data_IF_994446241705
#
_entry.id   IF_994446241705
#
_cell.length_a   1.000
_cell.length_b   1.000
_cell.length_c   1.000
_cell.angle_alpha   90.00
_cell.angle_beta   90.00
_cell.angle_gamma   90.00
#
_symmetry.space_group_name_H-M   'P 1'
#
loop_
_entity.id
_entity.type
_entity.pdbx_description
1 polymer ?
#
# COMPACT_ATOMS: atom_id res chain seq x y z
N UNK A 1 19.44 -0.28 4.01
CA UNK A 1 19.01 -0.78 4.93
C UNK A 1 18.46 -2.41 5.01
N UNK A 2 18.28 -2.69 6.36
CA UNK A 2 18.05 -4.51 6.18
C UNK A 2 17.33 -4.52 6.04
N UNK A 3 16.83 -5.55 5.11
CA UNK A 3 15.90 -6.90 5.17
C UNK A 3 15.45 -7.63 6.35
N UNK A 4 14.35 -7.60 6.45
CA UNK A 4 13.37 -8.14 7.58
C UNK A 4 12.96 -9.69 6.83
N UNK A 5 13.44 -10.43 7.87
CA UNK A 5 12.27 -11.93 7.54
C UNK A 5 11.67 -12.27 8.84
N UNK A 6 10.15 -12.34 8.88
CA UNK A 6 9.31 -13.34 10.25
C UNK A 6 9.48 -14.61 9.90
N UNK A 7 10.06 -15.27 11.04
CA UNK A 7 9.99 -16.62 11.53
C UNK A 7 8.88 -16.47 12.84
N UNK A 8 8.14 -17.80 12.51
CA UNK A 8 6.64 -17.75 13.46
C UNK A 8 6.33 -19.78 13.69
N UNK A 9 5.79 -20.10 14.47
CA UNK A 9 5.10 -20.95 14.44
C UNK A 9 3.84 -20.43 14.84
N UNK A 10 2.29 -20.85 14.04
CA UNK A 10 1.19 -20.48 14.45
C UNK A 10 0.19 -21.89 14.16
N UNK A 11 -1.07 -22.24 15.27
CA UNK A 11 -2.13 -22.91 15.34
C UNK A 11 -2.69 -22.47 14.12
N UNK A 12 -3.16 -23.37 13.00
CA UNK A 12 -3.10 -23.21 11.83
C UNK A 12 -4.55 -22.50 11.90
N UNK A 13 -5.58 -23.01 12.02
CA UNK A 13 -6.98 -22.74 12.40
C UNK A 13 -7.09 -21.28 12.81
N UNK A 14 -6.42 -20.99 14.00
CA UNK A 14 -6.61 -19.70 14.62
C UNK A 14 -5.41 -18.49 14.27
N UNK A 15 -4.39 -18.63 14.20
CA UNK A 15 -3.20 -18.24 13.73
C UNK A 15 -2.54 -17.48 15.25
N UNK A 16 -3.14 -18.45 16.46
CA UNK A 16 -2.37 -18.14 17.71
C UNK A 16 -1.08 -18.64 17.95
N UNK A 17 -0.45 -17.84 18.42
CA UNK A 17 1.35 -18.26 18.77
C UNK A 17 1.60 -18.55 20.39
N UNK A 18 0.98 -18.40 21.48
CA UNK A 18 0.99 -18.32 22.30
C UNK A 18 -0.05 -18.18 23.47
N UNK A 19 0.35 -19.10 24.77
CA UNK A 19 -0.70 -18.93 25.94
C UNK A 19 0.13 -19.03 26.87
N UNK A 20 -0.51 -17.98 28.26
CA UNK A 20 0.05 -16.99 29.21
C UNK A 20 1.72 -16.97 29.26
N UNK A 21 2.13 -16.76 28.31
CA UNK A 21 3.78 -16.15 27.72
C UNK A 21 4.64 -17.76 27.54
N UNK A 22 4.08 -18.71 26.83
CA UNK A 22 4.42 -19.97 26.73
C UNK A 22 3.73 -20.70 25.57
N UNK A 23 5.10 -21.18 24.64
CA UNK A 23 4.34 -21.76 23.08
C UNK A 23 3.19 -23.15 23.27
N UNK A 24 1.87 -23.41 22.92
CA UNK A 24 0.69 -24.00 23.28
C UNK A 24 1.68 -25.73 23.11
N UNK A 25 2.62 -25.82 22.45
CA UNK A 25 3.11 -27.11 21.87
C UNK A 25 4.44 -27.06 21.97
N UNK A 26 4.69 -28.56 21.69
CA UNK A 26 6.49 -28.83 21.64
C UNK A 26 7.05 -29.63 20.68
N UNK A 27 7.06 -29.02 19.49
CA UNK A 27 7.68 -29.18 18.56
C UNK A 27 9.43 -29.65 17.83
N UNK A 28 10.04 -30.60 18.34
CA UNK A 28 11.78 -30.36 18.51
C UNK A 28 12.22 -29.89 16.82
N UNK A 29 11.29 -30.31 15.73
CA UNK A 29 12.00 -29.93 14.27
C UNK A 29 11.53 -28.65 14.13
N UNK A 30 10.65 -27.82 14.81
CA UNK A 30 10.41 -26.62 14.46
C UNK A 30 11.24 -25.48 15.20
N UNK A 31 11.49 -25.85 16.26
CA UNK A 31 12.86 -25.51 17.16
C UNK A 31 13.88 -25.54 16.39
N UNK A 32 14.41 -26.78 15.82
CA UNK A 32 15.74 -27.23 14.69
C UNK A 32 15.16 -26.09 13.77
N UNK A 33 14.56 -26.22 13.24
CA UNK A 33 14.26 -25.33 11.99
C UNK A 33 14.40 -23.46 12.02
N UNK A 34 14.09 -23.13 13.36
CA UNK A 34 14.22 -21.81 13.96
C UNK A 34 15.40 -21.56 13.90
N UNK A 35 16.29 -22.40 14.94
CA UNK A 35 17.80 -21.70 14.96
C UNK A 35 18.66 -22.13 13.97
N UNK A 36 17.82 -23.11 12.63
CA UNK A 36 18.93 -22.95 11.36
C UNK A 36 18.55 -21.93 10.46
N UNK A 37 17.69 -21.47 9.95
CA UNK A 37 17.20 -20.16 9.91
C UNK A 37 18.13 -19.02 10.66
N UNK A 38 17.66 -18.65 11.89
CA UNK A 38 17.97 -17.58 12.00
C UNK A 38 20.01 -17.52 12.71
N UNK A 39 20.49 -18.81 12.66
CA UNK A 39 21.72 -18.97 13.13
C UNK A 39 22.68 -18.68 11.41
N UNK A 40 21.71 -19.38 10.33
CA UNK A 40 22.70 -19.46 8.99
C UNK A 40 23.08 -18.07 8.13
N UNK A 41 24.18 -18.03 7.95
CA UNK A 41 24.90 -17.00 7.56
C UNK A 41 25.69 -17.83 5.89
N UNK A 42 25.62 -17.06 5.34
CA UNK A 42 26.34 -16.68 4.20
C UNK A 42 28.02 -16.33 3.30
N UNK A 43 28.07 -15.08 4.74
CA UNK A 43 29.13 -14.53 4.99
C UNK A 43 29.79 -15.13 6.82
N UNK A 44 30.95 -15.79 6.92
CA UNK A 44 31.09 -16.22 7.85
C UNK A 44 31.74 -15.04 8.46
N UNK A 45 31.88 -14.27 8.43
CA UNK A 45 32.64 -13.12 9.27
C UNK A 45 31.35 -12.35 9.71
N UNK A 46 29.87 -12.58 9.59
CA UNK A 46 28.99 -11.86 10.03
C UNK A 46 27.78 -12.96 10.63
N UNK A 47 27.52 -12.25 11.86
CA UNK A 47 26.18 -12.98 12.22
C UNK A 47 24.92 -12.48 12.35
N UNK A 48 23.61 -13.29 12.76
CA UNK A 48 22.29 -12.34 12.39
C UNK A 48 21.69 -11.68 13.47
N UNK A 49 20.77 -10.95 13.42
CA UNK A 49 19.69 -10.51 14.15
C UNK A 49 18.66 -10.76 14.54
N UNK A 50 18.14 -10.97 15.77
CA UNK A 50 16.66 -11.55 16.44
C UNK A 50 16.01 -10.46 16.88
N UNK A 51 15.05 -9.88 16.28
CA UNK A 51 14.31 -8.87 16.77
C UNK A 51 13.09 -9.15 17.62
N UNK A 52 13.06 -9.39 18.98
CA UNK A 52 11.68 -9.37 19.58
C UNK A 52 11.29 -8.87 20.85
N UNK A 53 10.07 -8.84 21.40
CA UNK A 53 9.23 -7.97 22.48
C UNK A 53 9.53 -8.65 23.93
N UNK A 54 9.32 -7.67 24.53
CA UNK A 54 9.93 -8.11 25.85
C UNK A 54 9.30 -9.57 26.53
N UNK A 55 8.03 -9.30 26.46
CA UNK A 55 7.19 -10.49 26.61
C UNK A 55 7.86 -11.89 25.94
N UNK A 56 8.01 -12.17 25.02
CA UNK A 56 8.98 -12.88 23.88
C UNK A 56 10.33 -13.53 24.88
N UNK A 57 10.97 -12.03 25.26
CA UNK A 57 12.16 -12.43 26.07
C UNK A 57 11.85 -13.22 26.75
N UNK A 58 10.97 -12.80 27.49
CA UNK A 58 10.98 -13.36 29.24
C UNK A 58 10.43 -14.98 28.73
N UNK A 59 9.42 -15.27 28.21
CA UNK A 59 9.25 -16.78 27.57
C UNK A 59 10.22 -17.66 27.54
N UNK A 60 11.61 -16.95 27.19
CA UNK A 60 12.66 -17.90 26.56
C UNK A 60 13.37 -17.83 28.16
N UNK A 61 13.50 -19.37 28.34
CA UNK A 61 14.22 -19.89 29.85
C UNK A 61 15.64 -19.48 30.10
N UNK A 62 15.88 -18.98 31.14
CA UNK A 62 17.04 -17.75 31.36
C UNK A 62 18.29 -18.67 31.13
N UNK A 63 18.40 -20.52 31.02
CA UNK A 63 19.80 -21.18 30.76
C UNK A 63 19.77 -21.09 29.14
N UNK A 64 19.01 -20.11 27.97
CA UNK A 64 19.01 -20.08 26.86
C UNK A 64 18.96 -18.64 26.46
N UNK A 65 18.71 -17.85 27.63
CA UNK A 65 19.38 -16.01 26.93
C UNK A 65 20.57 -15.86 26.94
N UNK A 66 21.43 -15.17 26.13
CA UNK A 66 20.73 -14.56 24.88
C UNK A 66 20.57 -15.95 23.90
N UNK A 67 19.65 -15.75 23.33
CA UNK A 67 20.18 -16.87 21.90
C UNK A 67 21.28 -16.75 21.45
N UNK A 68 22.21 -18.06 21.08
CA UNK A 68 23.60 -17.90 20.46
C UNK A 68 23.90 -18.13 19.50
N UNK A 69 24.78 -17.47 18.78
CA UNK A 69 25.11 -16.79 17.49
C UNK A 69 24.08 -16.09 16.53
N UNK A 70 23.75 -14.77 17.69
CA UNK A 70 23.00 -13.87 16.84
C UNK A 70 23.63 -12.91 18.13
N UNK A 71 22.84 -11.45 17.33
CA UNK A 71 22.73 -10.37 18.25
C UNK A 71 20.91 -10.57 18.82
N UNK A 72 20.76 -10.41 20.11
CA UNK A 72 19.74 -10.53 20.35
C UNK A 72 19.13 -9.21 20.53
N UNK A 73 17.83 -8.65 19.81
CA UNK A 73 17.60 -6.79 19.91
C UNK A 73 16.11 -7.21 20.85
N UNK A 74 15.84 -6.61 21.81
CA UNK A 74 14.77 -6.72 22.54
C UNK A 74 13.87 -5.39 22.78
N UNK A 75 12.54 -5.20 21.97
CA UNK A 75 11.62 -4.36 21.80
C UNK A 75 11.48 -3.41 23.39
N UNK A 76 11.43 -2.77 24.26
CA UNK A 76 10.90 -1.88 25.10
C UNK A 76 11.08 -0.50 25.44
N UNK A 77 10.60 -0.06 26.01
CA UNK A 77 10.21 1.93 26.14
C UNK A 77 11.14 1.69 27.86
N UNK A 78 10.81 1.07 28.39
CA UNK A 78 11.24 1.17 29.85
C UNK A 78 12.92 1.24 29.27
N UNK A 79 13.28 2.32 30.11
CA UNK A 79 14.56 3.02 29.99
C UNK A 79 16.00 2.26 30.99
N UNK A 80 15.21 2.29 31.88
CA UNK A 80 16.14 0.91 33.12
C UNK A 80 16.03 -0.17 32.71
N UNK A 81 15.26 -1.17 32.03
CA UNK A 81 15.09 -2.49 31.82
C UNK A 81 15.95 -2.53 30.11
N UNK A 82 15.73 -1.55 29.28
CA UNK A 82 16.94 -1.17 28.08
C UNK A 82 18.54 -1.59 28.46
N UNK A 83 18.73 -0.53 29.48
CA UNK A 83 20.09 -0.08 30.43
C UNK A 83 20.48 -1.83 31.29
N UNK A 84 19.70 -2.11 31.63
CA UNK A 84 19.75 -3.69 32.09
C UNK A 84 20.16 -5.02 31.51
N UNK A 85 19.35 -4.76 30.32
CA UNK A 85 19.21 -5.51 28.89
C UNK A 85 21.05 -5.55 28.46
N UNK A 86 20.85 -4.33 27.91
CA UNK A 86 22.45 -4.39 27.24
C UNK A 86 23.60 -4.34 28.57
N UNK A 87 23.46 -4.86 29.96
CA UNK A 87 24.25 -4.78 30.77
C UNK A 87 24.56 -6.00 30.94
N UNK A 88 23.72 -6.55 30.40
CA UNK A 88 23.88 -8.24 30.75
C UNK A 88 24.61 -9.08 29.69
N UNK A 89 24.60 -8.93 28.62
CA UNK A 89 25.50 -9.20 27.84
C UNK A 89 26.18 -8.64 26.01
N UNK A 90 27.46 -8.19 25.93
CA UNK A 90 27.45 -7.77 24.44
C UNK A 90 26.61 -8.29 23.14
N UNK A 91 26.17 -9.33 23.83
CA UNK A 91 24.86 -9.50 22.57
C UNK A 91 23.44 -9.39 22.46
N UNK A 92 23.09 -8.47 23.58
CA UNK A 92 21.49 -7.94 23.96
C UNK A 92 22.05 -6.60 23.45
N UNK A 93 20.76 -6.21 22.49
CA UNK A 93 20.90 -4.83 22.75
C UNK A 93 19.18 -4.37 22.70
N UNK A 94 19.16 -2.77 23.48
CA UNK A 94 17.81 -2.72 23.54
C UNK A 94 17.00 -1.54 22.53
N UNK A 95 15.74 -1.81 21.84
CA UNK A 95 15.40 -0.84 21.39
C UNK A 95 14.20 -0.56 21.43
N UNK A 96 13.40 1.09 21.41
CA UNK A 96 12.02 1.56 22.21
C UNK A 96 11.03 0.83 21.24
N UNK A 97 11.60 0.17 19.61
CA UNK A 97 10.57 0.61 18.43
C UNK A 97 10.83 -0.94 17.19
N UNK A 98 10.49 -1.43 16.50
CA UNK A 98 11.14 -1.97 15.61
C UNK A 98 12.34 -1.27 14.10
N UNK A 99 11.60 0.19 14.49
CA UNK A 99 12.46 1.08 13.34
C UNK A 99 13.88 1.20 14.40
N UNK A 100 13.66 1.86 15.69
CA UNK A 100 14.97 1.98 16.48
C UNK A 100 15.60 0.91 16.65
N UNK A 101 14.95 -0.25 16.11
CA UNK A 101 16.31 -1.51 16.29
C UNK A 101 16.96 -1.58 14.51
N UNK A 102 16.15 -1.39 13.58
CA UNK A 102 16.48 -1.45 12.63
C UNK A 102 17.86 -0.32 12.38
N UNK A 103 17.69 0.84 12.66
CA UNK A 103 18.42 2.21 12.60
C UNK A 103 20.03 1.67 13.27
N UNK A 104 19.93 0.90 14.86
CA UNK A 104 21.03 0.90 15.16
C UNK A 104 21.85 -0.71 15.12
N UNK A 105 21.30 -1.48 14.25
CA UNK A 105 21.35 -2.63 13.89
C UNK A 105 23.05 -2.03 13.27
N UNK A 106 24.56 -2.97 13.38
CA UNK A 106 25.61 -2.57 12.31
C UNK A 106 25.36 -3.13 11.00
N UNK A 107 25.39 -2.51 10.06
CA UNK A 107 24.95 -3.27 8.58
C UNK A 107 26.47 -3.83 8.05
N UNK A 108 27.66 -3.49 8.83
CA UNK A 108 29.00 -4.43 8.66
C UNK A 108 28.62 -5.65 9.15
N UNK A 109 28.53 -6.19 9.93
CA UNK A 109 28.54 -7.47 10.91
C UNK A 109 27.09 -8.03 10.68
N UNK A 110 26.11 -7.52 10.26
CA UNK A 110 24.47 -8.49 10.49
C UNK A 110 24.14 -8.24 9.04
N UNK A 111 24.29 -9.69 8.63
CA UNK A 111 23.83 -10.16 7.38
C UNK A 111 21.84 -10.32 6.98
N UNK A 112 20.83 -11.18 8.15
CA UNK A 112 19.84 -10.85 8.27
C UNK A 112 19.23 -10.52 9.71
N UNK A 113 18.12 -9.75 9.06
CA UNK A 113 17.42 -9.41 10.60
C UNK A 113 16.02 -10.28 10.60
N UNK A 114 15.72 -10.68 11.35
CA UNK A 114 14.44 -11.68 12.22
C UNK A 114 13.63 -11.31 13.37
N UNK A 115 12.38 -11.42 12.48
CA UNK A 115 11.52 -10.83 13.62
C UNK A 115 10.84 -11.98 13.81
N UNK A 116 11.16 -12.44 15.52
CA UNK A 116 11.10 -13.80 16.54
C UNK A 116 9.47 -13.61 17.24
N UNK A 117 8.99 -12.53 17.01
CA UNK A 117 7.78 -12.61 18.30
C UNK A 117 7.61 -11.26 19.09
N UNK A 118 6.69 -10.96 19.59
CA UNK A 118 5.50 -11.54 19.69
C UNK A 118 4.40 -10.67 18.82
N UNK A 119 3.11 -10.22 19.09
CA UNK A 119 2.16 -10.52 18.22
C UNK A 119 2.48 -8.78 17.60
N UNK A 120 2.58 -7.92 18.67
CA UNK A 120 2.91 -6.77 18.17
C UNK A 120 4.45 -6.57 17.29
N UNK A 121 5.63 -7.12 17.46
CA UNK A 121 6.84 -7.00 16.57
C UNK A 121 6.09 -7.80 15.16
N UNK A 122 5.53 -8.87 15.27
CA UNK A 122 5.10 -9.71 13.97
C UNK A 122 3.63 -8.47 13.32
N UNK A 123 2.96 -8.01 13.92
CA UNK A 123 2.28 -6.69 13.17
C UNK A 123 2.99 -5.59 12.26
N UNK A 124 4.18 -5.27 13.36
CA UNK A 124 4.91 -3.96 12.90
C UNK A 124 6.06 -4.61 11.57
N UNK A 125 6.87 -5.61 12.02
CA UNK A 125 7.66 -6.14 11.00
C UNK A 125 7.00 -6.66 9.15
N UNK A 126 5.75 -7.27 9.68
CA UNK A 126 5.00 -7.85 7.89
C UNK A 126 4.49 -6.11 7.47
N UNK A 127 4.33 -5.09 8.36
CA UNK A 127 3.57 -4.09 7.58
C UNK A 127 4.78 -3.39 6.74
N UNK A 128 5.94 -2.90 7.63
CA UNK A 128 7.23 -2.75 7.36
C UNK A 128 7.70 -2.69 5.92
N UNK A 129 8.13 -2.01 4.73
CA UNK A 129 8.35 -2.36 3.44
C UNK A 129 9.71 -3.12 3.54
N UNK A 130 10.72 -3.23 4.08
CA UNK A 130 11.80 -3.89 4.23
C UNK A 130 11.31 -5.61 4.48
N UNK A 131 10.05 -5.84 4.75
CA UNK A 131 9.92 -7.43 4.76
C UNK A 131 9.57 -7.89 4.18
N UNK A 132 10.26 -8.97 3.08
CA UNK A 132 10.05 -9.50 2.16
C UNK A 132 10.22 -10.53 2.41
N UNK A 133 9.99 -11.64 3.55
CA UNK A 133 9.49 -12.94 3.49
C UNK A 133 9.07 -13.46 5.03
N UNK A 134 8.43 -14.39 5.32
CA UNK A 134 7.90 -15.05 6.42
C UNK A 134 8.17 -16.39 6.05
N UNK A 135 8.71 -17.32 7.43
CA UNK A 135 8.84 -18.89 7.69
C UNK A 135 8.05 -18.76 8.36
N UNK A 136 7.28 -19.21 8.25
CA UNK A 136 5.74 -20.06 8.92
C UNK A 136 5.92 -21.13 8.98
N UNK A 137 5.90 -22.11 10.21
CA UNK A 137 5.45 -23.33 10.70
C UNK A 137 3.58 -23.41 10.76
N UNK A 138 3.40 -23.95 10.46
CA UNK A 138 1.61 -24.48 9.97
C UNK A 138 1.56 -25.60 11.25
N UNK A 139 0.71 -25.44 12.44
CA UNK A 139 0.69 -26.69 13.20
C UNK A 139 -0.99 -26.89 13.36
N UNK A 140 -0.96 -28.06 13.06
CA UNK A 140 -2.64 -28.58 13.14
C UNK A 140 -2.79 -28.86 14.43
N UNK A 141 -4.42 -28.55 15.03
CA UNK A 141 -4.71 -28.62 15.91
C UNK A 141 -5.56 -27.64 16.77
N UNK A 142 -6.55 -27.73 17.70
CA UNK A 142 -7.32 -26.94 18.39
C UNK A 142 -6.70 -26.49 19.61
N UNK A 143 -5.64 -25.03 19.50
CA UNK A 143 -4.78 -24.98 20.88
C UNK A 143 -5.76 -23.37 21.59
N UNK A 144 -5.64 -24.05 22.71
CA UNK A 144 -5.98 -22.44 23.86
C UNK A 144 -4.98 -21.31 23.05
N UNK A 145 -5.21 -19.82 22.56
CA UNK A 145 -4.42 -19.11 22.54
C UNK A 145 -4.86 -17.33 23.26
N UNK A 146 -3.72 -16.71 23.97
CA UNK A 146 -4.08 -14.98 24.00
C UNK A 146 -3.01 -14.52 23.40
N UNK A 147 -2.08 -15.31 22.65
CA UNK A 147 -1.65 -14.41 21.51
C UNK A 147 -1.62 -15.17 20.13
N UNK A 148 -1.71 -13.76 19.14
CA UNK A 148 -2.51 -13.98 17.91
C UNK A 148 -1.25 -13.54 17.05
N UNK A 149 -0.72 -14.19 15.67
CA UNK A 149 0.33 -13.67 14.40
C UNK A 149 -0.62 -12.92 13.84
N UNK A 150 -0.61 -11.97 13.13
CA UNK A 150 -2.10 -11.40 12.29
C UNK A 150 -2.06 -12.13 10.59
N UNK A 151 -3.58 -12.50 10.56
CA UNK A 151 -3.46 -13.54 9.60
C UNK A 151 -4.02 -12.18 8.70
N UNK A 152 -3.15 -11.38 8.36
CA UNK A 152 -3.09 -10.28 7.56
C UNK A 152 -1.95 -10.72 6.28
N UNK A 153 -1.18 -11.70 6.17
CA UNK A 153 -0.28 -11.89 5.38
C UNK A 153 -0.51 -11.82 3.86
N UNK A 154 -1.78 -12.54 3.39
CA UNK A 154 -2.44 -12.42 2.02
C UNK A 154 -2.71 -10.68 1.57
N UNK A 155 -3.19 -10.10 3.03
CA UNK A 155 -3.66 -8.95 2.15
C UNK A 155 -2.29 -7.79 2.28
N UNK A 156 -1.26 -8.33 2.74
CA UNK A 156 -0.21 -7.61 2.48
C UNK A 156 0.77 -8.20 1.44
N UNK A 157 -0.01 -8.87 0.44
CA UNK A 157 1.48 -9.20 -0.56
C UNK A 157 2.13 -10.57 -0.19
N UNK A 158 2.01 -11.13 0.75
CA UNK A 158 2.50 -12.36 0.80
C UNK A 158 2.15 -13.71 0.18
N UNK A 159 2.45 -14.57 -0.74
CA UNK A 159 2.04 -15.08 -1.37
C UNK A 159 2.60 -17.07 -0.88
N UNK A 160 2.50 -17.76 -0.39
CA UNK A 160 3.74 -18.82 -0.43
C UNK A 160 4.30 -19.69 -1.85
N UNK A 161 5.02 -19.47 -1.45
CA UNK A 161 6.54 -19.93 -2.28
C UNK A 161 6.82 -21.38 -2.25
N UNK A 162 6.78 -21.79 -0.95
CA UNK A 162 7.86 -23.01 -0.47
C UNK A 162 6.66 -23.62 0.33
N UNK A 163 5.93 -25.18 0.57
CA UNK A 163 5.63 -25.55 0.96
C UNK A 163 6.42 -26.64 1.52
N UNK A 164 7.11 -27.47 2.24
CA UNK A 164 7.72 -28.71 2.46
C UNK A 164 6.37 -29.24 3.23
N UNK A 165 6.70 -30.95 3.30
CA UNK A 165 5.71 -32.12 3.51
C UNK A 165 5.40 -31.96 4.80
N UNK A 166 3.97 -32.83 4.91
CA UNK A 166 3.81 -32.34 6.52
C UNK A 166 4.38 -33.20 7.41
N UNK A 167 4.73 -33.22 9.14
CA UNK A 167 5.62 -33.80 9.83
C UNK A 167 4.39 -34.18 11.13
N UNK A 168 5.14 -35.42 11.61
CA UNK A 168 4.50 -35.47 12.91
C UNK A 168 5.39 -35.82 14.06
N UNK A 169 5.07 -34.79 15.25
CA UNK A 169 5.86 -34.91 16.83
C UNK A 169 4.80 -34.91 17.50
N UNK A 170 4.86 -35.48 18.58
CA UNK A 170 4.19 -35.55 19.67
C UNK A 170 2.52 -35.39 19.64
N UNK A 171 2.03 -36.31 18.11
CA UNK A 171 0.62 -36.82 18.02
C UNK A 171 0.44 -35.24 17.40
N UNK A 172 0.99 -34.42 17.02
CA UNK A 172 0.79 -32.99 16.60
C UNK A 172 1.36 -33.00 15.51
N UNK A 173 0.53 -32.92 14.11
CA UNK A 173 0.56 -32.64 12.74
C UNK A 173 1.27 -31.01 11.96
N UNK A 174 1.95 -31.33 11.58
CA UNK A 174 2.92 -29.73 11.34
C UNK A 174 3.47 -29.54 10.04
N UNK A 175 3.44 -28.11 9.04
CA UNK A 175 4.11 -28.23 8.39
C UNK A 175 4.86 -27.23 8.03
N UNK A 176 5.55 -27.08 7.13
CA UNK A 176 6.54 -25.61 6.64
C UNK A 176 6.19 -24.68 5.69
N UNK A 177 6.28 -23.72 5.79
CA UNK A 177 5.57 -22.86 4.52
C UNK A 177 6.56 -21.76 4.71
N UNK A 178 7.56 -21.26 3.20
CA UNK A 178 7.60 -19.96 3.27
C UNK A 178 6.99 -19.25 2.31
N UNK A 179 6.76 -17.87 3.28
CA UNK A 179 5.95 -17.08 1.75
C UNK A 179 6.74 -15.43 1.39
N UNK A 180 6.86 -15.17 0.57
CA UNK A 180 7.22 -13.91 0.01
C UNK A 180 6.71 -12.89 -0.64
N UNK A 181 6.52 -11.96 0.14
CA UNK A 181 6.29 -10.07 -0.62
C UNK A 181 6.42 -10.70 -1.88
N UNK A 182 5.04 -10.46 -2.26
CA UNK A 182 5.32 -9.87 -3.80
C UNK A 182 4.92 -8.76 -4.23
N UNK A 183 5.88 -7.89 -4.95
CA UNK A 183 5.58 -6.22 -5.67
C UNK A 183 4.46 -6.26 -5.96
N UNK A 184 3.89 -4.91 -5.42
CA UNK A 184 2.50 -4.47 -5.58
C UNK A 184 1.98 -4.44 -7.08
N UNK A 185 2.79 -4.02 -7.79
CA UNK A 185 2.80 -3.76 -8.94
C UNK A 185 2.02 -5.04 -9.82
N UNK A 186 2.55 -6.32 -9.62
CA UNK A 186 1.96 -7.07 -9.93
C UNK A 186 0.66 -7.21 -10.10
N UNK A 187 -0.40 -7.06 -9.02
CA UNK A 187 -1.55 -7.21 -9.69
C UNK A 187 -2.05 -6.02 -10.61
N UNK A 188 -1.70 -4.90 -10.93
CA UNK A 188 -1.87 -3.83 -12.10
C UNK A 188 -1.24 -5.01 -13.65
N UNK A 189 -0.90 -5.85 -13.63
CA UNK A 189 0.17 -6.81 -14.49
C UNK A 189 -0.51 -8.04 -14.79
N UNK A 190 -0.80 -8.38 -13.71
CA UNK A 190 -1.65 -10.01 -13.67
C UNK A 190 -2.94 -9.46 -13.78
N UNK A 191 -4.01 -8.13 -13.90
CA UNK A 191 -4.78 -7.63 -14.38
C UNK A 191 -4.95 -7.63 -15.60
N UNK A 192 -4.32 -6.82 -16.25
CA UNK A 192 -3.89 -6.88 -17.73
C UNK A 192 -3.87 -7.83 -18.65
N UNK A 193 -3.03 -9.12 -18.09
CA UNK A 193 -2.98 -10.39 -18.63
C UNK A 193 -4.30 -11.10 -18.49
N UNK A 194 -4.45 -11.03 -17.33
CA UNK A 194 -6.21 -11.36 -17.06
C UNK A 194 -7.12 -11.51 -18.17
N UNK A 195 -7.37 -9.58 -18.64
CA UNK A 195 -8.35 -8.91 -19.05
C UNK A 195 -7.45 -9.50 -20.76
N UNK A 196 -6.32 -9.71 -21.01
CA UNK A 196 -6.02 -10.43 -22.51
C UNK A 196 -6.87 -11.74 -22.77
N UNK A 197 -6.02 -12.75 -21.49
CA UNK A 197 -6.39 -13.85 -22.12
C UNK A 197 -8.16 -14.33 -22.08
N UNK A 198 -8.91 -14.05 -21.12
CA UNK A 198 -9.70 -13.99 -20.64
C UNK A 198 -10.80 -12.87 -21.01
N UNK A 199 -10.60 -11.96 -21.09
CA UNK A 199 -11.40 -10.48 -21.47
C UNK A 199 -12.40 -10.86 -22.60
N UNK A 200 -13.93 -10.26 -21.97
CA UNK A 200 -15.01 -10.85 -22.96
C UNK A 200 -14.54 -8.88 -24.32
N UNK A 201 -14.24 -9.29 -25.05
CA UNK A 201 -14.54 -8.40 -26.60
C UNK A 201 -15.75 -8.03 -26.52
N UNK A 202 -15.73 -6.00 -26.47
CA UNK A 202 -17.39 -5.42 -26.82
C UNK A 202 -16.44 -4.67 -27.73
N UNK A 203 -17.82 -4.00 -27.96
CA UNK A 203 -17.94 -2.24 -28.94
C UNK A 203 -17.75 -1.39 -27.81
N UNK A 204 -17.64 -0.20 -28.22
CA UNK A 204 -17.04 1.01 -27.50
C UNK A 204 -17.60 1.87 -27.36
N UNK A 205 -18.30 3.23 -27.40
CA UNK A 205 -18.68 4.60 -27.49
C UNK A 205 -17.64 5.34 -28.78
N UNK A 206 -16.52 5.10 -28.49
CA UNK A 206 -15.46 5.68 -29.37
C UNK A 206 -14.83 4.88 -30.48
N UNK A 207 -15.53 3.39 -30.77
CA UNK A 207 -15.82 2.56 -31.70
C UNK A 207 -14.51 1.67 -31.92
N UNK A 208 -13.68 1.80 -30.77
CA UNK A 208 -12.01 1.45 -30.72
C UNK A 208 -12.42 -0.13 -30.43
N UNK A 209 -13.24 -0.85 -29.77
CA UNK A 209 -13.26 -1.54 -29.09
C UNK A 209 -12.66 -2.22 -27.88
N UNK A 210 -12.93 -3.23 -26.95
CA UNK A 210 -12.40 -3.34 -25.60
C UNK A 210 -12.59 -4.80 -25.47
N UNK A 211 -11.32 -5.27 -24.74
CA UNK A 211 -11.21 -6.67 -24.02
C UNK A 211 -11.84 -6.16 -22.38
N UNK A 212 -12.59 -6.77 -21.78
CA UNK A 212 -13.36 -6.00 -20.33
C UNK A 212 -13.83 -6.96 -19.48
N UNK A 213 -13.28 -6.85 -18.61
CA UNK A 213 -13.63 -8.32 -17.27
C UNK A 213 -14.80 -7.33 -15.97
N UNK A 214 -15.58 -7.83 -15.47
CA UNK A 214 -16.54 -7.04 -14.58
C UNK A 214 -16.08 -7.25 -13.06
N UNK A 215 -15.91 -6.58 -12.30
CA UNK A 215 -15.13 -6.64 -10.81
C UNK A 215 -13.54 -7.21 -10.66
N UNK A 216 -12.90 -6.53 -10.51
CA UNK A 216 -11.77 -6.25 -9.79
C UNK A 216 -11.05 -5.18 -8.96
N UNK A 217 -10.16 -5.68 -7.86
CA UNK A 217 -9.72 -5.13 -6.58
C UNK A 217 -8.03 -5.45 -6.79
N UNK A 218 -7.44 -3.83 -6.57
CA UNK A 218 -6.43 -3.72 -6.14
C UNK A 218 -5.71 -2.84 -4.97
N UNK A 219 -5.20 -3.71 -4.32
CA UNK A 219 -4.70 -2.68 -2.64
C UNK A 219 -2.90 -2.32 -2.70
N UNK A 220 -2.78 -1.28 -2.82
CA UNK A 220 -1.49 -0.51 -2.83
C UNK A 220 -1.50 0.42 -1.55
N UNK A 221 -0.26 -0.03 -0.75
CA UNK A 221 0.38 0.35 0.70
C UNK A 221 0.82 1.57 0.92
N UNK A 222 0.70 2.65 1.16
CA UNK A 222 0.55 3.96 1.38
C UNK A 222 1.63 4.55 2.84
N UNK A 223 2.51 3.44 3.56
CA UNK A 223 3.05 3.44 4.34
C UNK A 223 4.44 3.80 4.26
N UNK A 224 5.11 4.34 5.27
CA UNK A 224 6.85 4.56 5.10
C UNK A 224 7.13 5.19 3.73
N UNK A 225 5.75 6.68 3.54
CA UNK A 225 6.12 7.67 2.11
C UNK A 225 6.33 6.25 0.88
N UNK A 226 6.12 5.76 1.04
CA UNK A 226 6.10 4.59 -0.21
C UNK A 226 4.78 5.07 -1.14
N UNK A 227 4.74 5.32 -2.70
CA UNK A 227 3.82 5.94 -3.64
C UNK A 227 4.01 4.95 -4.88
N UNK A 228 2.89 4.65 -5.33
CA UNK A 228 2.18 3.27 -6.08
C UNK A 228 2.26 3.86 -7.14
N UNK A 229 3.15 4.57 -7.58
CA UNK A 229 3.73 5.17 -8.78
C UNK A 229 4.39 4.03 -9.68
N UNK A 230 3.62 3.14 -10.49
CA UNK A 230 3.68 2.26 -11.60
C UNK A 230 5.38 2.57 -12.21
N UNK A 231 6.03 1.53 -12.18
CA UNK A 231 7.35 1.46 -12.61
C UNK A 231 7.89 0.98 -14.07
N UNK A 232 6.73 -0.22 -14.64
CA UNK A 232 6.80 -0.95 -15.83
C UNK A 232 6.29 0.12 -17.00
N UNK A 233 5.95 1.19 -16.48
CA UNK A 233 5.82 2.39 -17.41
C UNK A 233 5.63 3.36 -16.80
N UNK A 234 6.40 4.03 -17.73
CA UNK A 234 6.46 6.24 -16.94
C UNK A 234 5.17 6.82 -16.82
N UNK A 235 4.53 7.43 -15.60
CA UNK A 235 3.72 7.77 -15.61
C UNK A 235 3.88 9.03 -15.58
N UNK A 236 2.90 10.05 -16.07
CA UNK A 236 2.77 11.42 -15.97
C UNK A 236 2.77 12.21 -14.78
N UNK A 237 3.70 11.86 -13.73
CA UNK A 237 3.24 12.58 -12.33
C UNK A 237 3.20 14.20 -12.54
N UNK A 238 3.49 14.44 -13.03
CA UNK A 238 3.47 15.95 -13.02
C UNK A 238 1.68 16.73 -13.20
N UNK A 239 1.16 16.04 -14.14
CA UNK A 239 -0.41 15.82 -14.61
C UNK A 239 -1.46 15.72 -13.53
N UNK A 240 -0.68 13.83 -13.47
CA UNK A 240 -1.61 13.43 -11.74
C UNK A 240 -1.81 14.34 -10.38
N UNK A 241 -0.49 15.13 -10.02
CA UNK A 241 -0.72 16.11 -9.05
C UNK A 241 -1.39 17.42 -8.94
N UNK A 242 -0.82 17.93 -10.30
CA UNK A 242 -1.53 19.04 -10.73
C UNK A 242 -2.91 18.90 -11.20
N UNK A 243 -3.66 17.90 -11.76
CA UNK A 243 -4.93 17.52 -12.12
C UNK A 243 -5.77 17.34 -10.59
N UNK A 244 -5.23 16.65 -9.60
CA UNK A 244 -5.73 16.32 -8.06
C UNK A 244 -6.10 17.49 -7.62
N UNK A 245 -5.10 18.67 -7.49
CA UNK A 245 -5.42 20.08 -7.00
C UNK A 245 -6.03 20.61 -7.84
N UNK A 246 -6.28 20.47 -9.21
CA UNK A 246 -7.52 21.31 -9.74
C UNK A 246 -8.60 20.37 -9.54
N UNK A 247 -9.46 19.42 -9.02
CA UNK A 247 -10.45 18.84 -8.46
C UNK A 247 -10.27 19.01 -6.74
N UNK A 248 -9.21 19.20 -6.00
CA UNK A 248 -9.42 19.70 -4.99
C UNK A 248 -10.06 21.40 -5.16
N UNK A 249 -9.62 21.77 -5.55
CA UNK A 249 -10.13 23.41 -5.99
C UNK A 249 -11.62 23.46 -6.30
N UNK A 250 -12.55 22.66 -6.98
CA UNK A 250 -13.69 22.54 -7.31
C UNK A 250 -13.39 22.89 -9.03
N UNK A 251 -12.51 23.32 -9.38
CA UNK A 251 -12.22 23.80 -10.65
C UNK A 251 -12.86 23.10 -12.09
N UNK A 252 -13.14 23.53 -12.94
CA UNK A 252 -13.96 23.06 -13.85
C UNK A 252 -13.65 23.13 -15.36
N UNK A 253 -12.61 24.83 -14.83
CA UNK A 253 -11.73 25.05 -16.85
C UNK A 253 -10.98 24.60 -17.13
N UNK A 254 -10.87 23.73 -18.32
CA UNK A 254 -9.71 22.79 -18.63
C UNK A 254 -8.15 23.57 -18.49
N UNK A 255 -8.97 25.10 -18.92
CA UNK A 255 -7.59 25.77 -19.72
C UNK A 255 -6.60 25.84 -18.31
N UNK A 256 -6.79 25.94 -17.69
CA UNK A 256 -6.12 26.21 -15.93
C UNK A 256 -4.94 24.84 -15.34
N UNK A 257 -5.32 24.18 -16.47
CA UNK A 257 -4.52 22.96 -16.53
C UNK A 257 -3.45 23.13 -17.88
N UNK A 258 -3.96 23.51 -19.10
CA UNK A 258 -3.29 23.67 -20.27
C UNK A 258 -2.59 24.84 -20.30
N UNK A 259 -2.68 25.84 -19.45
CA UNK A 259 -1.66 26.64 -19.01
C UNK A 259 -0.43 26.35 -18.48
N UNK A 260 -0.54 25.32 -17.28
CA UNK A 260 0.77 24.46 -17.22
C UNK A 260 1.13 23.35 -17.78
N UNK A 261 0.73 23.19 -19.52
CA UNK A 261 1.08 22.47 -19.98
C UNK A 261 0.42 20.77 -19.82
N UNK A 262 -0.86 20.91 -19.59
CA UNK A 262 -1.48 19.50 -19.36
C UNK A 262 -2.35 19.54 -20.12
N UNK A 263 -2.55 18.14 -21.10
CA UNK A 263 -3.70 18.43 -22.34
C UNK A 263 -4.42 17.41 -22.26
N UNK A 264 -4.60 16.58 -20.87
CA UNK A 264 -5.00 15.48 -20.72
C UNK A 264 -6.67 15.63 -20.70
N UNK A 265 -7.48 16.61 -20.55
CA UNK A 265 -8.68 17.17 -20.60
C UNK A 265 -8.93 17.62 -22.31
N UNK A 266 -7.63 18.09 -23.27
CA UNK A 266 -7.62 18.76 -24.33
C UNK A 266 -9.17 18.26 -25.49
N UNK A 267 -8.93 16.62 -25.21
CA UNK A 267 -10.07 15.78 -26.25
C UNK A 267 -11.71 16.41 -25.76
N UNK A 268 -11.80 16.14 -24.50
CA UNK A 268 -12.75 16.12 -23.85
C UNK A 268 -13.63 17.55 -23.86
N UNK A 269 -12.54 18.54 -23.89
CA UNK A 269 -12.74 20.14 -23.53
C UNK A 269 -13.15 20.74 -25.02
N UNK A 270 -12.85 20.04 -25.69
CA UNK A 270 -12.69 20.57 -27.24
C UNK A 270 -14.13 20.64 -27.78
N UNK A 271 -14.39 22.04 -28.90
CA UNK A 271 -15.47 22.53 -29.47
C UNK A 271 -16.08 21.35 -30.15
N UNK A 272 -15.68 20.57 -30.81
CA UNK A 272 -15.78 19.38 -31.77
C UNK A 272 -16.63 18.41 -30.31
N UNK A 273 -16.02 18.19 -29.60
CA UNK A 273 -16.48 17.15 -28.60
C UNK A 273 -18.13 17.43 -27.84
N UNK A 274 -17.88 18.77 -26.81
CA UNK A 274 -18.78 19.40 -26.52
C UNK A 274 -19.90 19.45 -27.29
N UNK A 275 -19.63 19.53 -28.94
CA UNK A 275 -20.79 19.87 -29.48
C UNK A 275 -21.62 18.60 -30.26
N UNK A 276 -20.68 17.28 -29.85
CA UNK A 276 -21.24 16.06 -30.60
C UNK A 276 -21.53 15.10 -29.72
N UNK A 277 -22.00 16.14 -28.10
CA UNK A 277 -22.32 15.71 -27.09
C UNK A 277 -23.77 16.42 -26.26
N UNK A 278 -24.16 17.20 -27.44
CA UNK A 278 -25.38 18.35 -27.35
C UNK A 278 -24.89 19.75 -26.16
N UNK A 279 -23.17 19.99 -26.31
CA UNK A 279 -22.82 20.60 -25.22
C UNK A 279 -22.42 21.98 -25.83
N UNK A 280 -23.33 22.49 -26.91
CA UNK A 280 -23.47 23.51 -27.85
C UNK A 280 -22.97 24.98 -27.24
N UNK A 281 -23.96 25.21 -25.87
CA UNK A 281 -23.91 26.45 -25.40
C UNK A 281 -22.62 26.41 -24.16
N UNK A 282 -21.68 25.33 -24.16
CA UNK A 282 -20.74 25.66 -23.03
C UNK A 282 -19.49 26.28 -24.01
N UNK A 283 -18.65 26.72 -23.29
CA UNK A 283 -17.36 27.32 -23.68
C UNK A 283 -16.63 26.07 -23.75
N UNK A 284 -15.68 26.36 -25.13
CA UNK A 284 -14.57 25.50 -25.41
C UNK A 284 -13.62 25.13 -23.73
N UNK A 285 -13.29 24.24 -23.05
CA UNK A 285 -12.56 23.66 -22.07
C UNK A 285 -13.92 23.98 -20.88
N UNK A 286 -14.82 24.34 -21.02
CA UNK A 286 -16.06 24.01 -19.91
C UNK A 286 -16.39 22.64 -19.52
N UNK A 287 -15.72 21.64 -18.88
CA UNK A 287 -16.46 20.59 -18.83
C UNK A 287 -17.40 20.30 -17.81
N UNK A 288 -18.00 21.44 -17.51
CA UNK A 288 -19.51 21.32 -16.32
C UNK A 288 -18.91 20.59 -15.24
N UNK A 289 -20.04 20.45 -14.56
CA UNK A 289 -19.98 19.94 -12.75
C UNK A 289 -18.98 18.48 -12.72
N UNK A 290 -17.85 18.21 -13.09
CA UNK A 290 -17.15 17.39 -12.87
C UNK A 290 -16.45 17.01 -11.68
N UNK A 291 -15.67 16.10 -10.97
CA UNK A 291 -15.23 15.99 -10.06
C UNK A 291 -15.26 17.01 -8.92
N UNK A 292 -14.39 17.99 -8.93
CA UNK A 292 -13.90 18.64 -7.83
C UNK A 292 -15.42 19.30 -7.87
N UNK A 293 -16.40 20.37 -8.74
CA UNK A 293 -17.46 20.68 -8.63
C UNK A 293 -17.99 19.53 -8.14
N UNK A 294 -18.25 18.61 -7.77
CA UNK A 294 -19.14 17.82 -7.15
C UNK A 294 -17.90 17.64 -5.85
N UNK A 295 -17.09 17.25 -5.72
CA UNK A 295 -16.15 17.50 -4.09
C UNK A 295 -16.64 18.52 -3.25
N UNK A 296 -16.67 19.98 -3.96
CA UNK A 296 -16.53 21.19 -2.99
C UNK A 296 -18.56 22.01 -3.08
N UNK A 297 -18.90 21.09 -3.96
CA UNK A 297 -20.23 21.87 -4.27
C UNK A 297 -21.70 21.17 -4.69
N UNK A 298 -21.67 20.03 -4.07
CA UNK A 298 -22.59 18.61 -5.21
C UNK A 298 -24.39 19.18 -4.76
N UNK A 299 -24.65 19.04 -5.34
CA UNK A 299 -26.29 19.30 -5.81
C UNK A 299 -26.48 20.94 -6.15
N UNK A 300 -25.20 21.86 -6.05
CA UNK A 300 -25.02 23.40 -6.72
C UNK A 300 -25.80 23.24 -8.09
N UNK A 301 -26.87 23.87 -8.56
CA UNK A 301 -26.83 24.41 -9.87
C UNK A 301 -25.77 25.08 -10.95
N UNK A 302 -24.89 24.37 -11.64
CA UNK A 302 -24.05 24.89 -12.38
C UNK A 302 -24.65 26.08 -13.78
N UNK A 303 -23.73 26.74 -13.79
CA UNK A 303 -23.74 27.81 -14.94
C UNK A 303 -22.89 27.80 -16.16
N UNK A 304 -21.78 27.95 -15.64
CA UNK A 304 -20.74 28.24 -16.47
C UNK A 304 -19.35 27.46 -15.19
N UNK A 305 -18.21 27.91 -15.92
CA UNK A 305 -16.66 27.07 -15.41
C UNK A 305 -15.65 28.92 -15.10
N UNK A 306 -17.03 29.71 -14.98
CA UNK A 306 -16.64 31.46 -14.04
C UNK A 306 -17.60 31.53 -13.31
N UNK A 307 -18.37 31.08 -12.94
CA UNK A 307 -18.81 31.09 -11.77
C UNK A 307 -18.83 31.31 -10.28
N UNK A 308 -18.64 31.76 -9.32
CA UNK A 308 -18.14 31.54 -7.67
C UNK A 308 -19.56 30.72 -7.68
N UNK A 309 -18.68 29.44 -7.03
CA UNK A 309 -19.74 28.49 -6.58
C UNK A 309 -20.08 28.28 -4.65
N UNK A 310 -18.84 29.32 -4.38
CA UNK A 310 -18.75 29.59 -2.98
C UNK A 310 -19.64 29.12 -2.02
N UNK A 311 -20.10 28.61 -0.79
CA UNK A 311 -21.50 29.03 -0.72
C UNK A 311 -22.65 28.18 -0.76
N UNK A 312 -22.33 27.28 -2.01
CA UNK A 312 -23.41 26.69 -2.77
C UNK A 312 -23.10 25.14 -2.69
N UNK A 313 -24.31 24.44 -3.07
CA UNK A 313 -24.32 22.95 -2.79
C UNK A 313 -23.56 22.34 -1.37
N UNK A 314 -22.83 21.07 -1.32
CA UNK A 314 -22.08 20.39 -0.39
C UNK A 314 -21.15 20.08 0.01
N UNK A 315 -20.44 20.94 0.27
CA UNK A 315 -18.74 20.76 0.10
C UNK A 315 -18.42 18.89 1.23
N UNK A 316 -18.44 18.39 0.32
CA UNK A 316 -18.25 16.92 0.45
C UNK A 316 -16.84 16.86 0.99
N UNK A 317 -15.54 17.48 0.45
CA UNK A 317 -14.43 17.10 0.98
C UNK A 317 -13.81 18.02 2.48
N UNK A 318 -14.91 18.80 2.56
CA UNK A 318 -14.70 19.82 4.12
C UNK A 318 -15.52 18.82 4.63
N UNK A 319 -16.51 18.01 4.50
CA UNK A 319 -17.47 17.50 5.70
C UNK A 319 -16.48 16.09 6.11
N UNK A 320 -15.86 15.29 4.84
CA UNK A 320 -15.13 14.24 5.08
C UNK A 320 -13.87 14.48 6.04
N UNK A 321 -13.11 15.54 5.34
CA UNK A 321 -11.58 16.15 6.63
C UNK A 321 -12.10 16.21 7.93
N UNK A 322 -13.63 17.23 8.12
CA UNK A 322 -14.28 17.75 9.62
C UNK A 322 -14.26 16.11 10.18
N UNK A 323 -15.06 15.12 9.68
CA UNK A 323 -15.51 13.86 9.95
C UNK A 323 -14.26 12.70 10.48
N UNK A 324 -13.05 12.83 9.78
CA UNK A 324 -11.73 12.30 9.80
C UNK A 324 -11.74 13.08 11.34
N UNK A 325 -11.55 14.37 11.51
CA UNK A 325 -10.54 15.14 12.62
C UNK A 325 -11.44 14.91 14.18
N UNK A 326 -12.59 14.66 13.93
CA UNK A 326 -13.53 14.82 15.36
C UNK A 326 -14.67 13.41 15.24
N UNK A 327 -14.94 12.95 14.60
CA UNK A 327 -15.51 11.79 14.34
C UNK A 327 -15.03 10.61 13.67
N UNK A 328 -13.78 10.19 13.81
CA UNK A 328 -12.53 8.88 13.08
C UNK A 328 -13.79 7.60 12.89
N UNK A 329 -14.44 7.08 13.72
CA UNK A 329 -15.17 5.70 13.97
C UNK A 329 -16.21 5.74 13.23
N UNK A 330 -16.99 7.28 12.18
CA UNK A 330 -17.89 7.22 11.58
C UNK A 330 -17.76 6.40 10.44
N UNK A 331 -18.55 6.00 9.93
CA UNK A 331 -18.80 4.93 9.28
C UNK A 331 -19.31 5.26 7.63
N UNK A 332 -19.53 6.70 7.55
CA UNK A 332 -19.74 7.63 6.39
C UNK A 332 -19.22 8.97 5.87
N UNK A 333 -17.84 8.69 6.27
CA UNK A 333 -16.90 9.02 5.70
C UNK A 333 -16.65 8.96 4.18
N UNK A 334 -17.41 9.56 2.72
CA UNK A 334 -17.82 8.79 2.10
C UNK A 334 -17.27 10.30 1.00
N UNK A 335 -16.69 10.49 -0.05
CA UNK A 335 -16.53 11.60 -0.97
C UNK A 335 -16.99 10.77 -2.36
N UNK A 336 -18.48 11.26 -2.93
CA UNK A 336 -18.95 10.93 -4.58
C UNK A 336 -18.70 11.98 -4.97
N UNK A 337 -18.05 11.61 -6.57
CA UNK A 337 -18.31 12.18 -7.83
C UNK A 337 -20.02 12.05 -8.44
N UNK A 338 -20.32 11.06 -8.01
CA UNK A 338 -21.13 9.84 -8.48
C UNK A 338 -22.82 11.22 -8.54
N UNK A 339 -23.15 11.82 -9.52
CA UNK A 339 -24.68 12.02 -8.99
C UNK A 339 -25.37 12.00 -10.21
N UNK A 340 -26.27 11.57 -10.24
CA UNK A 340 -27.23 10.90 -11.35
C UNK A 340 -28.00 12.05 -11.99
N UNK A 341 -27.90 13.35 -11.66
CA UNK A 341 -28.40 14.41 -12.14
C UNK A 341 -27.46 15.22 -13.21
N UNK A 342 -26.32 14.99 -12.82
CA UNK A 342 -25.26 15.63 -13.85
C UNK A 342 -24.34 14.49 -14.25
N UNK A 343 -24.70 13.32 -14.43
CA UNK A 343 -23.92 12.36 -15.09
C UNK A 343 -23.79 12.68 -16.83
N UNK A 344 -24.55 13.05 -17.38
CA UNK A 344 -24.73 13.54 -18.85
C UNK A 344 -23.64 14.11 -19.26
N UNK A 345 -22.86 15.10 -18.02
CA UNK A 345 -22.24 16.35 -18.21
C UNK A 345 -21.09 15.62 -17.57
N UNK A 346 -20.17 14.25 -17.52
CA UNK A 346 -19.02 14.02 -16.53
C UNK A 346 -18.22 13.28 -17.19
N UNK A 347 -16.99 13.09 -16.96
CA UNK A 347 -15.75 12.23 -17.03
C UNK A 347 -15.15 11.01 -15.72
N UNK A 348 -14.00 10.83 -15.37
CA UNK A 348 -13.62 10.31 -13.97
C UNK A 348 -12.34 10.93 -13.38
N UNK A 349 -11.56 10.94 -11.72
CA UNK A 349 -10.54 11.32 -11.08
C UNK A 349 -9.60 10.56 -10.81
N UNK A 350 -8.33 10.67 -10.02
CA UNK A 350 -7.18 9.72 -9.61
C UNK A 350 -7.35 9.74 -7.68
N UNK A 351 -7.25 8.57 -6.89
CA UNK A 351 -7.16 8.29 -5.99
C UNK A 351 -6.10 8.50 -4.86
N UNK A 352 -5.12 7.94 -5.14
CA UNK A 352 -3.92 7.67 -4.29
C UNK A 352 -3.38 9.06 -3.92
N UNK A 353 -3.01 9.56 -4.41
CA UNK A 353 -2.48 11.38 -3.83
C UNK A 353 -3.57 11.87 -2.41
N UNK A 354 -4.93 11.96 -2.86
CA UNK A 354 -5.28 12.33 -2.48
C UNK A 354 -5.82 11.54 -0.80
N UNK A 355 -5.91 10.34 -0.95
CA UNK A 355 -5.25 9.50 0.29
C UNK A 355 -4.39 10.08 1.51
N UNK A 356 -2.74 10.05 0.89
CA UNK A 356 -2.45 10.83 1.60
C UNK A 356 -2.22 12.48 1.60
N UNK A 357 -2.58 13.03 0.96
CA UNK A 357 -3.38 14.43 1.70
C UNK A 357 -4.24 14.81 2.89
N UNK A 358 -5.16 13.92 2.52
CA UNK A 358 -5.84 13.65 3.46
C UNK A 358 -5.63 13.44 4.91
N UNK A 359 -4.51 12.16 4.79
CA UNK A 359 -3.99 11.80 6.22
C UNK A 359 -3.38 12.50 6.73
N UNK A 360 -2.04 13.47 5.89
CA UNK A 360 -1.52 14.69 6.62
C UNK A 360 -2.41 16.03 7.08
N UNK A 361 -3.41 16.32 6.63
CA UNK A 361 -4.11 17.17 6.99
C UNK A 361 -4.96 16.99 8.00
N UNK A 362 -5.27 15.56 8.22
CA UNK A 362 -6.17 15.42 9.76
C UNK A 362 -4.65 14.52 11.03
N UNK A 363 -3.77 15.00 10.60
CA UNK A 363 -2.62 14.51 11.40
C UNK A 363 -2.53 12.60 12.08
N UNK A 364 -3.15 12.13 10.37
CA UNK A 364 -2.62 10.59 10.47
C UNK A 364 -1.75 10.20 9.41
N UNK A 365 -1.38 8.84 9.74
CA UNK A 365 -0.40 8.33 8.52
C UNK A 365 -1.29 7.53 7.51
N UNK A 366 -0.96 7.69 6.13
CA UNK A 366 -1.55 7.28 5.11
C UNK A 366 -1.53 6.04 5.52
N UNK A 367 -2.53 5.08 5.31
CA UNK A 367 -2.31 3.50 5.10
C UNK A 367 -2.57 2.62 4.32
N UNK A 368 -3.62 2.60 3.63
CA UNK A 368 -3.40 1.59 2.33
C UNK A 368 -4.54 1.87 1.31
N UNK A 369 -4.51 2.70 -0.11
CA UNK A 369 -5.33 2.97 -0.94
C UNK A 369 -5.82 1.71 -1.63
N UNK A 370 -7.46 1.32 -1.95
CA UNK A 370 -7.86 0.14 -2.19
C UNK A 370 -8.59 0.57 -3.70
N UNK A 371 -8.41 0.22 -4.36
CA UNK A 371 -8.98 0.22 -5.83
C UNK A 371 -10.01 -0.73 -6.65
N UNK A 372 -11.25 -0.61 -6.52
CA UNK A 372 -12.20 -1.22 -7.33
C UNK A 372 -12.79 -0.90 -8.19
N UNK A 373 -12.63 -2.18 -9.62
CA UNK A 373 -12.81 -1.49 -10.45
C UNK A 373 -14.86 -2.41 -10.63
N UNK A 374 -15.26 -1.49 -11.78
CA UNK A 374 -16.76 -1.97 -12.11
C UNK A 374 -16.40 -2.86 -12.95
N UNK A 375 -16.27 -2.12 -14.32
CA UNK A 375 -15.81 -2.49 -15.68
C UNK A 375 -14.34 -2.36 -15.99
N UNK A 376 -13.65 -3.42 -15.61
CA UNK A 376 -12.17 -3.38 -15.85
C UNK A 376 -11.63 -3.83 -17.61
N UNK A 377 -11.02 -2.84 -18.05
CA UNK A 377 -10.90 -2.81 -19.92
C UNK A 377 -9.60 -2.66 -20.51
N UNK A 378 -9.07 -3.04 -21.66
CA UNK A 378 -7.92 -3.19 -22.66
C UNK A 378 -8.66 -2.12 -23.74
N UNK A 379 -8.73 -1.53 -24.26
CA UNK A 379 -9.07 -1.40 -25.68
C UNK A 379 -7.99 -1.29 -26.94
N UNK A 380 -8.45 -2.46 -27.48
CA UNK A 380 -7.98 -3.58 -28.96
C UNK A 380 -6.87 -2.42 -29.31
N UNK A 381 -6.42 -1.47 -29.45
CA UNK A 381 -5.40 -0.60 -29.66
C UNK A 381 -4.35 -0.81 -28.98
N UNK A 382 -4.63 -1.19 -27.74
CA UNK A 382 -3.67 -1.24 -26.57
C UNK A 382 -2.94 -2.73 -26.65
N UNK A 383 -3.30 -3.27 -26.95
CA UNK A 383 -3.06 -4.73 -26.81
C UNK A 383 -1.09 -4.85 -27.04
N UNK A 384 -1.40 -4.82 -28.22
CA UNK A 384 0.40 -5.14 -28.92
C UNK A 384 1.21 -4.10 -27.75
N UNK A 385 1.16 -2.92 -26.95
CA UNK A 385 1.94 -2.12 -26.23
C UNK A 385 1.65 -2.67 -24.84
N UNK A 386 0.83 -3.19 -24.40
CA UNK A 386 0.91 -3.85 -23.26
C UNK A 386 1.69 -5.20 -22.93
N UNK A 387 1.17 -6.00 -24.09
CA UNK A 387 2.19 -7.15 -23.89
C UNK A 387 3.53 -6.82 -24.20
N UNK A 388 4.30 -5.71 -24.68
CA UNK A 388 5.57 -5.43 -24.48
C UNK A 388 5.74 -4.71 -22.96
N UNK A 389 4.64 -4.29 -22.22
CA UNK A 389 4.70 -4.00 -20.57
C UNK A 389 4.72 -4.99 -19.97
N UNK A 390 3.75 -6.35 -20.22
CA UNK A 390 4.06 -7.47 -19.44
C UNK A 390 5.40 -7.72 -19.27
N UNK A 391 6.19 -7.93 -20.44
CA UNK A 391 7.25 -8.64 -20.50
C UNK A 391 8.54 -7.75 -19.09
N UNK A 392 8.16 -6.93 -18.42
CA UNK A 392 9.04 -6.15 -17.75
C UNK A 392 8.72 -6.64 -16.28
N UNK A 393 9.88 -6.93 -15.47
CA UNK A 393 9.95 -6.96 -14.29
C UNK A 393 9.39 -5.42 -13.63
N UNK A 394 8.40 -5.08 -12.63
CA UNK A 394 8.77 -4.34 -11.50
C UNK A 394 9.92 -3.82 -11.28
N UNK A 395 10.10 -2.40 -10.67
CA UNK A 395 11.17 -2.04 -9.93
C UNK A 395 10.52 -1.16 -8.77
N UNK A 396 11.50 -0.98 -7.88
CA UNK A 396 10.46 -0.52 -6.20
C UNK A 396 9.89 0.73 -6.94
N UNK A 397 9.27 0.53 -5.81
CA UNK A 397 7.68 2.06 -6.08
C UNK A 397 9.02 3.56 -5.80
N UNK A 398 8.61 4.54 -5.92
CA UNK A 398 9.56 5.57 -5.57
C UNK A 398 8.56 6.00 -3.99
N UNK A 399 9.18 7.17 -3.40
CA UNK A 399 8.86 7.52 -2.15
C UNK A 399 8.15 9.10 -2.75
N UNK A 400 7.15 9.39 -2.08
CA UNK A 400 6.52 10.93 -1.97
C UNK A 400 6.09 11.07 -0.77
N UNK A 401 7.30 12.53 -0.78
CA UNK A 401 7.26 13.44 0.24
C UNK A 401 5.99 14.63 0.39
N UNK A 402 5.46 14.84 1.30
CA UNK A 402 4.38 16.38 1.13
C UNK A 402 4.93 16.99 2.02
N UNK A 403 5.06 18.62 1.95
CA UNK A 403 5.58 19.70 2.57
C UNK A 403 4.72 19.73 4.23
N UNK A 404 5.60 19.27 5.05
CA UNK A 404 4.54 18.89 6.12
C UNK A 404 4.19 20.51 7.24
N UNK A 405 4.56 21.42 6.11
CA UNK A 405 4.19 22.74 7.10
C UNK A 405 2.65 22.85 6.53
N UNK A 406 2.09 22.79 5.47
CA UNK A 406 0.66 22.50 4.86
C UNK A 406 -0.11 21.52 5.53
N UNK A 407 -1.14 22.70 6.53
CA UNK A 407 -2.42 21.70 7.00
C UNK A 407 -3.45 21.74 6.80
N UNK A 408 -4.23 22.91 5.63
CA UNK A 408 -5.22 22.96 4.97
C UNK A 408 -4.89 21.85 3.73
N UNK A 409 -5.84 21.60 3.16
CA UNK A 409 -6.37 21.01 1.92
C UNK A 409 -6.14 21.49 0.66
N UNK A 410 -6.60 23.17 0.68
CA UNK A 410 -6.36 24.02 -0.36
C UNK A 410 -4.99 24.64 -0.53
N UNK A 411 -3.85 24.56 0.58
CA UNK A 411 -2.70 25.13 0.66
C UNK A 411 -1.60 24.61 -0.46
N UNK A 412 -1.94 23.30 -0.53
CA UNK A 412 -0.57 22.46 -1.27
C UNK A 412 -0.60 23.31 -2.79
N UNK A 413 0.35 23.01 -3.43
CA UNK A 413 0.22 23.15 -4.84
C UNK A 413 1.74 22.05 -5.66
N UNK A 414 1.97 22.27 -6.67
CA UNK A 414 3.06 21.36 -6.86
C UNK A 414 4.11 20.86 -6.79
N UNK A 415 4.92 22.10 -5.86
CA UNK A 415 5.92 22.21 -5.70
C UNK A 415 6.30 21.73 -4.21
N UNK A 416 5.04 21.43 -2.77
CA UNK A 416 4.96 20.95 -2.16
C UNK A 416 4.95 19.11 -2.31
N UNK A 417 5.41 19.12 -3.40
CA UNK A 417 5.76 17.37 -3.49
C UNK A 417 7.23 17.52 -4.12
N UNK A 418 7.38 16.34 -3.22
CA UNK A 418 9.02 15.48 -3.45
C UNK A 418 9.09 14.08 -3.64
N UNK A 419 9.03 13.32 -4.93
CA UNK A 419 9.35 12.39 -5.56
C UNK A 419 10.73 11.88 -5.82
N UNK A 420 11.31 10.83 -4.80
CA UNK A 420 12.59 10.24 -4.92
C UNK A 420 12.45 8.72 -4.99
N UNK A 421 13.50 8.45 -5.99
CA UNK A 421 13.66 6.78 -6.31
C UNK A 421 12.75 6.77 -7.41
N UNK A 422 12.10 7.62 -7.89
CA UNK A 422 11.62 6.94 -8.98
C UNK A 422 12.33 6.42 -10.48
N UNK A 423 12.39 5.51 -10.43
CA UNK A 423 13.27 4.94 -11.52
C UNK A 423 12.52 3.96 -12.82
N UNK A 424 11.20 4.34 -13.11
CA UNK A 424 10.52 3.25 -14.40
C UNK A 424 11.46 3.34 -15.65
N UNK A 425 11.02 2.04 -15.99
CA UNK A 425 11.10 1.76 -17.68
C UNK A 425 10.76 2.90 -18.53
N UNK A 426 10.94 2.84 -19.93
CA UNK A 426 10.63 4.21 -20.61
C UNK A 426 9.13 4.17 -21.17
N UNK A 427 8.49 4.95 -21.32
CA UNK A 427 7.17 5.62 -21.65
C UNK A 427 7.01 4.14 -22.81
N UNK A 428 5.99 3.63 -22.76
CA UNK A 428 4.99 3.08 -23.75
C UNK A 428 3.91 4.46 -24.27
N UNK A 429 3.94 4.47 -25.82
CA UNK A 429 3.24 5.11 -25.99
C UNK A 429 1.49 4.49 -26.19
N UNK A 430 0.56 4.94 -25.91
CA UNK A 430 -0.84 4.94 -26.26
C UNK A 430 -1.22 5.65 -26.52
N UNK A 431 -2.48 5.94 -27.62
CA UNK A 431 -3.15 6.59 -28.15
C UNK A 431 -4.99 6.61 -27.20
N UNK A 432 -5.18 7.99 -27.18
CA UNK A 432 -6.32 8.42 -26.23
C UNK A 432 -7.36 7.90 -27.21
N UNK A 433 -8.38 6.51 -26.68
CA UNK A 433 -9.84 6.61 -27.44
C UNK A 433 -10.65 7.65 -27.22
N UNK A 434 -10.96 8.96 -27.88
CA UNK A 434 -12.05 9.63 -27.49
C UNK A 434 -13.19 9.44 -28.48
#
# INVERSE_FOLDING_TARGET
>A
MHEISVVVAVARKTWGIGINNALPWKLPSDMKRFREITTGTTDATKQNAVIMGRNTWESIPAKFRPLPGRLNVVLTRNAQLAAELEASSPQVLAASSLNDALSKLPSATIEHVFAIGGASVYSDALRHPACHRAYVTLVDGDFDCDAFFPSTLKQLGFVETEALGTQRENDIDFHFATYERTHEELQYLALIQRILDDGIQKGDRTGTGTLSLFGAQMRFSLRDDVFPLLTTKRVFWKGVAEELLWFISGNTNAKTLQDKGIKIWDGNGSREYLDSIGLVHREEGDLGPVYGFQWRYFGAKYIDMHTDYTGQGHDQLADVIYKIKHTPNDRRIILSAWNPADLGIMALPPYALLTRLLAQVCGLQAGDFIHVFGDAHVYLNHVAPLQEQLKRSPRPFPTLKVNAVKTEIDEFTFDDFTLDGYHPHKTIKMDMSV
#
